data_IF_054122192879
#
_entry.id   IF_054122192879
#
_cell.length_a   1.000
_cell.length_b   1.000
_cell.length_c   1.000
_cell.angle_alpha   90.00
_cell.angle_beta   90.00
_cell.angle_gamma   90.00
#
_symmetry.space_group_name_H-M   'P 1'
#
loop_
_entity.id
_entity.type
_entity.pdbx_description
1 polymer ?
#
# COMPACT_ATOMS: atom_id res chain seq x y z
N UNK A 1 -50.64 33.15 38.52
CA UNK A 1 -49.83 32.09 38.17
C UNK A 1 -50.42 31.52 36.50
N UNK A 2 -49.94 32.23 35.80
CA UNK A 2 -50.02 31.56 33.95
C UNK A 2 -49.28 30.65 33.49
N UNK A 3 -49.99 29.81 33.72
CA UNK A 3 -49.05 28.60 32.90
C UNK A 3 -48.45 29.11 31.56
N UNK A 4 -47.02 29.13 31.25
CA UNK A 4 -46.74 29.37 29.57
C UNK A 4 -46.77 27.75 28.84
N UNK A 5 -47.51 27.94 27.23
CA UNK A 5 -47.91 26.74 26.49
C UNK A 5 -46.46 26.15 26.30
N UNK A 6 -46.44 25.07 26.38
CA UNK A 6 -45.13 23.61 26.10
C UNK A 6 -44.68 23.98 24.11
N UNK A 7 -43.24 24.09 23.83
CA UNK A 7 -43.44 24.58 22.35
C UNK A 7 -43.31 23.08 22.16
N UNK A 8 -43.95 22.93 21.01
CA UNK A 8 -44.12 21.98 19.71
C UNK A 8 -43.06 21.53 19.62
N UNK A 9 -42.43 19.75 19.70
CA UNK A 9 -41.14 19.29 19.23
C UNK A 9 -41.83 19.44 17.62
N UNK A 10 -40.04 19.96 17.26
CA UNK A 10 -40.44 19.85 15.63
C UNK A 10 -40.54 18.13 14.78
N UNK A 11 -41.07 18.48 13.71
CA UNK A 11 -40.84 17.20 13.47
C UNK A 11 -39.56 16.28 12.97
N UNK A 12 -39.47 15.59 13.42
CA UNK A 12 -38.29 14.50 12.80
C UNK A 12 -38.17 14.81 11.63
N UNK A 13 -36.75 14.87 10.86
CA UNK A 13 -36.36 15.01 9.80
C UNK A 13 -37.03 13.87 8.60
N UNK A 14 -37.50 13.79 7.38
CA UNK A 14 -38.43 12.99 6.87
C UNK A 14 -37.40 12.11 6.48
N UNK A 15 -37.47 10.67 6.67
CA UNK A 15 -36.44 10.08 6.18
C UNK A 15 -36.29 10.00 4.67
N UNK A 16 -35.10 10.39 3.80
CA UNK A 16 -34.87 10.17 2.57
C UNK A 16 -35.29 8.78 2.15
N UNK A 17 -36.45 8.56 1.41
CA UNK A 17 -36.84 7.19 0.98
C UNK A 17 -35.24 6.95 -0.15
N UNK A 18 -34.74 6.08 0.12
CA UNK A 18 -33.41 5.51 -0.74
C UNK A 18 -33.83 4.95 -1.18
N UNK A 19 -34.08 4.42 -2.66
CA UNK A 19 -34.59 3.68 -3.56
C UNK A 19 -33.97 2.16 -2.94
N UNK A 20 -34.03 1.30 -3.16
CA UNK A 20 -33.86 -0.30 -3.05
C UNK A 20 -32.85 -0.57 -4.21
N UNK A 21 -33.01 -0.44 -5.14
CA UNK A 21 -32.47 -0.51 -6.43
C UNK A 21 -30.71 0.53 -6.37
N UNK A 22 -31.31 1.46 -5.71
CA UNK A 22 -29.79 2.57 -5.53
C UNK A 22 -28.95 1.97 -4.22
N UNK A 23 -29.36 0.78 -3.25
CA UNK A 23 -28.69 0.66 -2.32
C UNK A 23 -28.18 -0.81 -2.77
N UNK A 24 -28.96 -1.14 -3.37
CA UNK A 24 -28.30 -2.67 -4.36
C UNK A 24 -27.36 -2.48 -5.38
N UNK A 25 -27.15 -1.35 -6.24
CA UNK A 25 -26.02 -0.71 -6.99
C UNK A 25 -24.66 -0.27 -6.08
N UNK A 26 -25.31 0.22 -5.05
CA UNK A 26 -24.28 0.38 -4.35
C UNK A 26 -23.26 -0.59 -3.62
N UNK A 27 -24.30 -1.52 -2.66
CA UNK A 27 -23.53 -2.51 -1.96
C UNK A 27 -22.78 -3.68 -3.39
N UNK A 28 -23.13 -3.68 -4.44
CA UNK A 28 -23.10 -4.31 -5.55
C UNK A 28 -21.58 -3.52 -6.35
N UNK A 29 -21.79 -2.67 -6.30
CA UNK A 29 -19.96 -1.75 -5.99
C UNK A 29 -19.18 -2.25 -5.19
N UNK A 30 -19.13 -2.02 -3.83
CA UNK A 30 -19.18 -2.97 -2.91
C UNK A 30 -18.07 -3.54 -2.76
N UNK A 31 -19.15 -4.74 -2.95
CA UNK A 31 -18.43 -6.53 -2.84
C UNK A 31 -17.97 -6.97 -4.27
N UNK A 32 -18.14 -6.55 -5.20
CA UNK A 32 -17.91 -7.11 -6.53
C UNK A 32 -16.55 -7.08 -6.12
N UNK A 33 -15.92 -8.31 -6.87
CA UNK A 33 -14.84 -8.94 -7.01
C UNK A 33 -13.81 -8.87 -5.60
N UNK A 34 -14.57 -9.71 -4.58
CA UNK A 34 -14.51 -10.04 -3.31
C UNK A 34 -14.11 -11.39 -2.80
N UNK A 35 -13.33 -11.52 -2.47
CA UNK A 35 -13.44 -13.29 -2.47
C UNK A 35 -13.84 -13.40 -0.65
N UNK A 36 -13.98 -12.64 0.00
CA UNK A 36 -15.18 -12.87 1.34
C UNK A 36 -15.14 -11.17 1.50
N UNK A 37 -16.84 -11.24 1.95
CA UNK A 37 -17.23 -9.95 2.62
C UNK A 37 -17.79 -10.47 4.43
N UNK A 38 -17.63 -10.03 5.65
CA UNK A 38 -17.97 -10.27 6.85
C UNK A 38 -18.56 -9.12 6.82
N UNK A 39 -19.66 -9.17 7.93
CA UNK A 39 -20.74 -8.21 8.06
C UNK A 39 -20.83 -7.00 7.05
N UNK A 40 -21.71 -7.56 5.94
CA UNK A 40 -21.80 -7.23 4.57
C UNK A 40 -23.21 -6.67 5.07
N UNK A 41 -24.39 -7.12 6.08
CA UNK A 41 -25.28 -6.58 6.53
C UNK A 41 -25.41 -5.18 7.12
N UNK A 42 -24.38 -5.03 7.98
CA UNK A 42 -24.30 -4.11 8.52
C UNK A 42 -23.85 -2.49 7.27
N UNK A 43 -22.87 -2.76 6.53
CA UNK A 43 -22.48 -1.61 5.00
C UNK A 43 -24.20 -1.78 4.72
N UNK A 44 -25.05 -2.77 4.75
CA UNK A 44 -26.61 -2.65 3.31
C UNK A 44 -27.10 -1.66 4.61
N UNK A 45 -27.50 -2.04 5.99
CA UNK A 45 -28.49 -1.06 6.36
C UNK A 45 -27.88 0.12 6.87
N UNK A 46 -26.65 0.58 6.74
CA UNK A 46 -25.72 1.94 6.52
C UNK A 46 -26.58 2.85 5.00
N UNK A 47 -26.75 2.02 3.63
CA UNK A 47 -26.69 2.21 2.50
C UNK A 47 -28.41 2.54 2.31
N UNK A 48 -28.94 2.12 3.48
CA UNK A 48 -30.21 1.73 3.19
C UNK A 48 -30.95 3.61 4.25
N UNK A 49 -30.21 3.35 5.64
CA UNK A 49 -30.29 4.45 6.35
C UNK A 49 -30.38 6.18 5.62
N UNK A 50 -29.39 5.93 4.65
CA UNK A 50 -29.27 6.94 3.67
C UNK A 50 -28.03 7.41 3.75
N UNK A 51 -26.95 6.95 4.97
CA UNK A 51 -25.82 7.68 5.58
C UNK A 51 -24.46 6.74 4.49
N UNK A 52 -23.38 7.24 4.90
CA UNK A 52 -22.35 7.15 3.81
C UNK A 52 -21.12 6.07 4.35
N UNK A 53 -20.87 4.92 3.83
CA UNK A 53 -20.24 4.11 4.87
C UNK A 53 -18.89 4.67 4.29
N UNK A 54 -17.83 4.60 5.78
CA UNK A 54 -16.59 5.05 5.62
C UNK A 54 -15.57 3.60 5.58
N UNK A 55 -14.62 3.88 5.00
CA UNK A 55 -13.75 2.39 4.76
C UNK A 55 -12.12 2.90 5.24
N UNK A 56 -11.64 2.41 5.84
CA UNK A 56 -9.54 2.41 5.65
C UNK A 56 -9.43 1.56 4.77
N UNK A 57 -8.08 1.62 4.10
CA UNK A 57 -7.14 -0.03 3.64
C UNK A 57 -5.79 0.78 4.47
N UNK A 58 -5.09 -0.12 5.49
CA UNK A 58 -3.56 -0.29 5.34
C UNK A 58 -2.83 -0.26 4.86
N UNK A 59 -1.41 0.08 4.30
CA UNK A 59 -0.39 -0.29 3.72
C UNK A 59 0.50 0.32 4.81
N UNK A 60 1.67 -0.91 4.78
CA UNK A 60 2.99 -0.92 5.78
C UNK A 60 4.32 -0.28 4.71
N UNK A 61 4.66 0.99 4.90
CA UNK A 61 5.90 0.87 3.78
C UNK A 61 6.91 -0.09 4.55
N UNK A 62 7.35 -0.62 4.19
CA UNK A 62 7.88 -1.92 3.98
C UNK A 62 9.36 -2.02 2.77
N UNK A 63 8.62 -3.13 1.81
CA UNK A 63 9.52 -3.13 0.89
C UNK A 63 9.08 -2.26 -0.32
N UNK A 64 9.46 -2.39 -1.57
CA UNK A 64 9.03 -1.28 -2.79
C UNK A 64 7.59 -2.11 -3.12
N UNK A 65 6.29 -1.15 -3.45
CA UNK A 65 5.47 -1.74 -3.37
C UNK A 65 5.92 -2.08 -4.95
N UNK A 66 4.63 -3.16 -5.77
CA UNK A 66 4.60 -3.84 -7.04
C UNK A 66 3.39 -3.67 -7.49
N UNK A 67 3.43 -4.52 -8.77
CA UNK A 67 1.82 -4.19 -9.46
C UNK A 67 0.59 -4.81 -8.70
N UNK A 68 1.04 -5.78 -8.20
CA UNK A 68 -0.17 -6.20 -7.12
C UNK A 68 -1.03 -5.54 -6.27
N UNK A 69 -0.44 -4.25 -6.13
CA UNK A 69 -1.19 -3.45 -5.63
C UNK A 69 -2.40 -2.72 -6.37
N UNK A 70 -2.42 -2.76 -7.93
CA UNK A 70 -3.56 -2.32 -8.42
C UNK A 70 -4.52 -3.09 -8.22
N UNK A 71 -4.65 -4.29 -7.69
CA UNK A 71 -6.00 -5.05 -7.19
C UNK A 71 -6.68 -4.36 -5.74
N UNK A 72 -5.60 -3.80 -4.65
CA UNK A 72 -6.51 -3.10 -3.88
C UNK A 72 -6.68 -2.02 -4.40
N UNK A 73 -6.16 -1.14 -5.16
CA UNK A 73 -6.56 0.18 -5.65
C UNK A 73 -7.75 0.30 -6.43
N UNK A 74 -7.76 -0.50 -7.81
CA UNK A 74 -8.95 -0.92 -8.44
C UNK A 74 -10.38 -0.95 -7.47
N UNK A 75 -10.16 -1.80 -6.29
CA UNK A 75 -11.24 -1.83 -5.10
C UNK A 75 -11.49 -0.46 -5.14
N UNK A 76 -10.45 0.45 -4.28
CA UNK A 76 -10.45 1.81 -3.40
C UNK A 76 -11.45 2.28 -4.46
N UNK A 77 -11.60 2.09 -6.26
CA UNK A 77 -11.93 3.06 -7.30
C UNK A 77 -13.52 2.55 -6.55
N UNK A 78 -13.98 1.32 -6.89
CA UNK A 78 -15.64 1.37 -6.46
C UNK A 78 -16.12 1.85 -5.54
N UNK A 79 -15.28 1.55 -4.36
CA UNK A 79 -15.75 2.41 -3.15
C UNK A 79 -16.24 3.72 -3.36
N UNK A 80 -15.39 4.20 -4.27
CA UNK A 80 -15.59 5.80 -4.94
C UNK A 80 -16.27 6.09 -5.49
N UNK A 81 -17.00 5.44 -6.49
CA UNK A 81 -17.76 4.98 -7.13
C UNK A 81 -19.25 4.67 -6.23
N UNK A 82 -19.43 3.93 -5.57
CA UNK A 82 -20.48 3.83 -4.54
C UNK A 82 -20.86 4.75 -3.61
N UNK A 83 -19.90 6.02 -3.44
CA UNK A 83 -19.78 6.93 -2.43
C UNK A 83 -19.36 6.88 -0.89
N UNK A 84 -18.25 6.25 -0.96
CA UNK A 84 -17.60 5.67 0.63
C UNK A 84 -16.25 6.51 0.70
N UNK A 85 -16.75 7.20 1.93
CA UNK A 85 -15.33 7.67 2.39
C UNK A 85 -14.22 6.88 2.74
N UNK A 86 -13.17 7.04 2.11
CA UNK A 86 -11.53 6.32 1.99
C UNK A 86 -10.57 6.89 2.58
N UNK A 87 -9.90 5.85 3.41
CA UNK A 87 -9.31 6.41 3.91
C UNK A 87 -7.68 5.50 4.21
N UNK A 88 -6.68 5.99 3.48
CA UNK A 88 -5.66 5.28 3.21
C UNK A 88 -4.81 5.43 4.27
N UNK A 89 -3.73 4.68 5.47
CA UNK A 89 -3.39 4.05 6.42
C UNK A 89 -1.94 4.21 6.11
N UNK A 90 -1.22 5.01 5.79
CA UNK A 90 0.40 4.78 5.75
C UNK A 90 0.78 4.20 7.24
N UNK A 91 1.03 3.23 7.55
CA UNK A 91 0.94 2.39 8.76
C UNK A 91 2.78 2.40 9.17
N UNK A 92 3.09 3.47 9.47
CA UNK A 92 4.44 3.53 9.76
C UNK A 92 4.62 3.07 10.62
N UNK A 93 4.39 3.01 11.74
CA UNK A 93 4.39 2.30 13.10
C UNK A 93 4.30 1.13 13.00
N UNK A 94 3.25 0.56 12.30
CA UNK A 94 3.62 -0.83 11.75
C UNK A 94 4.57 -1.60 10.98
N UNK A 95 4.86 -0.47 9.99
CA UNK A 95 5.89 -1.12 9.42
C UNK A 95 7.79 -1.10 9.94
N UNK A 96 8.00 0.16 11.02
CA UNK A 96 8.56 -0.10 12.22
C UNK A 96 8.61 -1.74 13.12
N UNK A 97 7.06 -2.12 13.88
CA UNK A 97 7.08 -3.43 14.67
C UNK A 97 7.45 -4.84 13.45
N UNK A 98 7.09 -4.60 11.81
CA UNK A 98 7.06 -5.88 11.41
C UNK A 98 8.40 -6.09 10.92
N UNK A 99 9.27 -4.85 10.63
CA UNK A 99 10.11 -5.15 9.83
C UNK A 99 11.66 -4.75 10.55
N UNK A 100 12.36 -6.03 11.23
CA UNK A 100 12.97 -5.94 11.58
C UNK A 100 14.76 -5.64 11.92
N UNK A 101 14.38 -5.00 10.23
CA UNK A 101 15.75 -4.19 9.68
C UNK A 101 15.78 -2.80 9.09
N UNK A 102 14.13 -2.12 9.30
CA UNK A 102 14.53 -0.80 9.14
C UNK A 102 14.38 -0.09 10.05
N UNK A 103 15.37 1.41 10.34
CA UNK A 103 15.51 1.91 10.91
C UNK A 103 13.96 3.06 11.02
N UNK A 104 13.40 3.91 12.21
CA UNK A 104 12.37 4.54 11.95
C UNK A 104 12.50 5.70 11.01
N UNK A 105 14.36 6.44 10.76
CA UNK A 105 14.85 7.27 9.86
C UNK A 105 14.22 6.66 8.44
N UNK A 106 14.25 5.61 8.44
CA UNK A 106 13.91 4.57 6.72
C UNK A 106 12.75 4.50 6.79
N UNK A 107 12.07 3.87 7.58
CA UNK A 107 10.93 4.17 7.60
C UNK A 107 9.53 5.37 7.02
N UNK A 108 10.38 6.39 7.40
CA UNK A 108 10.26 7.74 7.43
C UNK A 108 10.41 8.02 5.63
N UNK A 109 11.25 8.23 5.26
CA UNK A 109 11.54 7.81 3.79
C UNK A 109 10.62 7.06 2.99
N UNK A 110 10.47 5.80 3.30
CA UNK A 110 9.80 4.79 2.77
C UNK A 110 8.44 5.39 2.48
N UNK A 111 7.73 5.76 3.98
CA UNK A 111 6.33 6.55 3.86
C UNK A 111 6.39 7.61 2.61
N UNK A 112 6.99 8.53 2.69
CA UNK A 112 7.14 9.28 1.66
C UNK A 112 7.08 8.76 0.33
N UNK A 113 8.13 8.00 0.45
CA UNK A 113 7.69 6.94 -1.25
C UNK A 113 6.42 6.64 -1.43
N UNK A 114 5.57 6.08 -0.58
CA UNK A 114 4.47 5.51 -0.38
C UNK A 114 3.35 6.15 -1.10
N UNK A 115 3.82 7.70 -0.37
CA UNK A 115 2.71 8.71 -0.71
C UNK A 115 2.98 9.05 -2.02
N UNK A 116 3.75 9.18 -2.35
CA UNK A 116 4.23 9.91 -3.72
C UNK A 116 3.57 9.00 -4.46
N UNK A 117 4.28 7.56 -4.46
CA UNK A 117 3.77 6.51 -5.11
C UNK A 117 1.95 6.66 -5.54
N UNK A 118 1.71 5.87 -4.25
CA UNK A 118 -0.08 5.92 -4.49
C UNK A 118 -0.75 7.37 -5.05
N UNK A 119 -0.67 8.17 -4.61
CA UNK A 119 -1.17 9.15 -5.41
C UNK A 119 -0.85 9.52 -6.64
N UNK A 120 0.58 9.21 -7.18
CA UNK A 120 0.47 9.31 -8.62
C UNK A 120 -0.96 7.79 -9.16
N UNK A 121 -0.31 6.92 -8.79
CA UNK A 121 -1.10 5.45 -9.13
C UNK A 121 -2.68 5.70 -9.19
N UNK A 122 -2.93 6.51 -8.31
CA UNK A 122 -4.21 6.85 -8.35
C UNK A 122 -4.95 7.75 -9.16
N UNK A 123 -4.06 8.73 -9.36
CA UNK A 123 -3.98 9.85 -11.17
C UNK A 123 -4.17 8.93 -12.31
N UNK A 124 -3.17 8.02 -12.29
CA UNK A 124 -3.16 6.85 -13.43
C UNK A 124 -4.16 6.39 -13.76
N UNK A 125 -5.03 6.05 -12.32
CA UNK A 125 -6.70 5.21 -12.62
C UNK A 125 -7.01 6.17 -12.74
N UNK A 126 -7.25 7.13 -12.76
CA UNK A 126 -8.26 7.98 -13.15
C UNK A 126 -9.43 8.38 -11.79
N UNK A 127 -8.26 8.20 -10.51
CA UNK A 127 -9.11 8.37 -9.55
C UNK A 127 -8.99 9.70 -8.80
N UNK A 128 -10.42 10.60 -8.13
CA UNK A 128 -9.30 12.20 -8.12
C UNK A 128 -9.27 11.71 -6.58
N UNK A 129 -7.67 12.15 -6.28
CA UNK A 129 -6.85 12.32 -4.85
C UNK A 129 -7.82 13.46 -3.93
N UNK A 130 -8.57 14.13 -4.57
CA UNK A 130 -8.91 14.73 -3.28
C UNK A 130 -10.22 14.34 -2.44
N UNK A 131 -10.69 13.00 -3.38
CA UNK A 131 -11.53 12.25 -2.14
C UNK A 131 -10.64 10.93 -1.32
N UNK A 132 -9.43 11.74 -1.49
CA UNK A 132 -8.55 10.20 -0.54
C UNK A 132 -8.28 11.12 0.78
N UNK A 133 -8.27 10.16 1.78
CA UNK A 133 -7.61 10.40 3.25
C UNK A 133 -6.70 10.09 3.60
N UNK A 134 -5.42 10.59 3.32
CA UNK A 134 -4.00 10.06 3.73
C UNK A 134 -4.01 10.52 5.01
N UNK A 135 -4.17 9.53 5.83
CA UNK A 135 -3.88 9.35 7.21
C UNK A 135 -2.16 8.60 7.54
N UNK A 136 -1.55 9.27 8.84
CA UNK A 136 -0.22 8.57 9.24
C UNK A 136 -0.09 7.85 10.17
N UNK A 137 0.20 6.75 10.76
CA UNK A 137 -0.02 6.12 11.93
C UNK A 137 0.09 6.98 12.83
N UNK A 138 1.57 6.68 12.70
CA UNK A 138 1.86 8.00 14.04
C UNK A 138 1.61 9.16 14.51
N UNK A 139 0.74 9.67 13.64
CA UNK A 139 -0.20 10.87 13.73
C UNK A 139 -0.89 10.59 14.88
N UNK A 140 -1.18 9.42 15.22
CA UNK A 140 -2.60 9.26 16.34
C UNK A 140 -2.39 8.05 17.30
N UNK A 141 -1.35 6.89 16.88
CA UNK A 141 -1.37 5.74 17.57
C UNK A 141 -0.12 6.27 18.41
N UNK A 142 0.62 7.30 18.69
CA UNK A 142 1.36 7.75 19.95
C UNK A 142 0.50 8.54 21.38
N UNK A 143 -0.97 8.91 20.84
CA UNK A 143 -1.52 9.82 21.79
C UNK A 143 -1.51 8.90 23.31
N UNK A 144 -2.46 9.70 24.19
CA UNK A 144 -2.45 8.66 25.18
C UNK A 144 -3.64 8.48 25.20
N UNK A 145 -4.62 8.08 24.36
CA UNK A 145 -5.91 7.74 24.33
C UNK A 145 -5.76 6.41 23.60
N UNK A 146 -4.58 5.87 22.96
CA UNK A 146 -4.52 5.18 21.81
C UNK A 146 -4.08 4.20 22.57
N UNK A 147 -2.90 4.58 23.45
CA UNK A 147 -2.02 3.54 24.32
C UNK A 147 -2.22 2.96 24.98
N UNK A 148 -3.61 3.80 26.02
CA UNK A 148 -4.45 3.50 27.05
C UNK A 148 -5.29 2.35 26.34
N UNK A 149 -5.93 2.12 25.58
CA UNK A 149 -6.66 1.22 24.56
C UNK A 149 -5.69 0.17 24.29
N UNK A 150 -4.46 0.34 24.03
CA UNK A 150 -3.21 -0.66 23.96
C UNK A 150 -3.16 -1.28 24.87
N UNK A 151 -3.46 -0.59 26.08
CA UNK A 151 -2.69 -1.40 27.04
C UNK A 151 -3.78 -2.40 27.65
N UNK A 152 -5.23 -1.23 27.46
CA UNK A 152 -6.03 -2.64 27.77
C UNK A 152 -6.39 -4.07 26.63
N UNK A 153 -6.00 -3.63 25.63
CA UNK A 153 -6.05 -4.91 24.69
C UNK A 153 -4.84 -5.77 25.27
N UNK A 154 -3.43 -5.83 25.81
CA UNK A 154 -2.62 -6.16 26.60
C UNK A 154 -2.79 -6.59 27.57
N UNK A 155 -3.96 -6.09 28.14
CA UNK A 155 -4.10 -6.90 29.68
C UNK A 155 -5.40 -8.08 29.42
N UNK A 156 -6.20 -7.95 28.35
CA UNK A 156 -7.48 -9.07 27.92
C UNK A 156 -7.00 -9.81 26.63
N UNK A 157 -6.15 -9.71 26.03
CA UNK A 157 -5.57 -10.91 24.61
C UNK A 157 -4.56 -11.51 25.29
N UNK A 158 -4.97 -12.99 24.49
CA UNK A 158 -3.83 -14.01 25.47
C UNK A 158 -2.61 -14.01 24.51
N UNK A 159 -1.51 -14.05 25.06
CA UNK A 159 -0.15 -14.56 23.95
C UNK A 159 -0.55 -15.13 22.83
N UNK A 160 -1.32 -16.65 23.29
CA UNK A 160 -1.59 -17.47 21.69
C UNK A 160 -2.54 -16.69 20.34
N UNK A 161 -3.43 -16.05 21.25
CA UNK A 161 -4.92 -15.17 20.10
C UNK A 161 -3.47 -13.97 19.55
N UNK A 162 -2.87 -13.68 20.01
CA UNK A 162 -2.05 -12.23 19.53
C UNK A 162 -1.25 -13.68 18.78
N UNK A 163 -0.33 -14.15 18.85
CA UNK A 163 0.28 -14.75 17.61
C UNK A 163 -0.02 -15.63 16.24
N UNK A 164 -1.39 -16.23 16.99
CA UNK A 164 -2.28 -16.90 16.08
C UNK A 164 -3.04 -15.97 14.88
N UNK A 165 -3.33 -14.57 15.56
CA UNK A 165 -3.61 -13.57 14.68
C UNK A 165 -2.86 -12.92 13.49
N UNK A 166 -1.78 -12.46 14.00
CA UNK A 166 -0.26 -12.41 13.20
C UNK A 166 0.03 -13.14 12.31
N UNK A 167 -0.39 -14.72 12.21
CA UNK A 167 0.65 -15.70 11.75
C UNK A 167 1.13 -15.50 10.52
N UNK A 168 -0.19 -14.86 9.76
CA UNK A 168 0.24 -14.81 8.07
C UNK A 168 0.71 -13.12 7.34
N UNK A 169 0.52 -12.34 8.38
CA UNK A 169 0.62 -10.89 8.58
C UNK A 169 2.36 -10.48 8.79
N UNK A 170 2.41 -10.86 10.16
CA UNK A 170 3.89 -10.53 10.56
C UNK A 170 4.74 -11.68 9.98
N UNK A 171 6.14 -11.23 10.15
CA UNK A 171 7.54 -11.86 9.66
C UNK A 171 7.62 -12.96 10.58
N UNK A 172 7.72 -13.96 10.63
CA UNK A 172 7.91 -14.90 10.91
C UNK A 172 9.26 -15.50 11.49
N UNK A 173 9.78 -15.14 12.33
CA UNK A 173 11.11 -15.79 12.86
C UNK A 173 11.52 -16.75 13.72
N UNK A 174 12.82 -17.36 13.95
CA UNK A 174 12.77 -18.51 14.98
C UNK A 174 12.65 -17.96 16.25
N UNK A 175 13.12 -16.72 16.72
CA UNK A 175 13.02 -16.01 17.94
C UNK A 175 11.86 -14.89 17.80
N UNK A 176 10.72 -15.19 17.71
CA UNK A 176 9.81 -13.42 17.36
C UNK A 176 9.83 -12.48 18.59
N UNK A 177 9.69 -11.82 17.71
CA UNK A 177 9.80 -10.38 19.03
C UNK A 177 8.66 -9.90 19.37
N UNK A 178 8.61 -9.27 20.82
CA UNK A 178 7.30 -8.84 21.52
C UNK A 178 6.65 -7.81 20.45
N UNK A 179 6.61 -7.40 19.43
CA UNK A 179 6.31 -6.16 18.17
C UNK A 179 4.95 -6.92 17.58
N UNK A 180 5.93 -8.35 17.38
CA UNK A 180 4.80 -9.14 16.21
C UNK A 180 3.41 -9.83 17.07
N UNK A 181 3.69 -9.37 18.62
CA UNK A 181 2.13 -9.75 19.23
C UNK A 181 1.08 -8.58 19.70
N UNK A 182 2.20 -7.48 19.09
CA UNK A 182 1.60 -6.01 19.45
C UNK A 182 0.52 -5.89 17.83
N UNK A 183 1.01 -6.01 17.14
CA UNK A 183 0.94 -5.70 15.74
C UNK A 183 -1.10 -6.26 15.62
N UNK A 184 -1.26 -7.39 15.74
CA UNK A 184 -2.97 -7.43 15.84
C UNK A 184 -4.23 -6.29 16.60
N UNK A 185 -3.30 -6.48 17.16
CA UNK A 185 -3.68 -5.45 18.48
C UNK A 185 -3.90 -3.90 18.28
N UNK A 186 -3.25 -3.24 17.46
CA UNK A 186 -2.97 -1.88 17.01
C UNK A 186 -3.75 -1.71 15.95
N UNK A 187 -3.84 -2.72 14.69
CA UNK A 187 -4.40 -3.09 13.55
C UNK A 187 -5.72 -2.91 13.92
N UNK A 188 -6.17 -3.70 15.34
CA UNK A 188 -7.80 -3.49 15.27
C UNK A 188 -8.18 -2.25 15.81
N UNK A 189 -7.13 -1.54 16.77
CA UNK A 189 -7.83 0.23 17.41
C UNK A 189 -7.74 0.82 16.09
N UNK A 190 -7.12 0.36 15.03
CA UNK A 190 -6.89 1.66 13.60
C UNK A 190 -8.33 1.39 13.03
N UNK A 191 -9.14 0.77 13.20
CA UNK A 191 -10.53 0.69 12.96
C UNK A 191 -11.55 2.10 13.82
N UNK A 192 -11.05 1.74 14.86
CA UNK A 192 -11.89 2.85 16.12
C UNK A 192 -11.67 4.16 15.93
N UNK A 193 -9.67 4.49 15.83
CA UNK A 193 -9.59 5.49 15.77
C UNK A 193 -9.77 6.56 14.40
N UNK A 194 -9.74 5.64 13.65
CA UNK A 194 -9.91 6.22 11.88
C UNK A 194 -11.53 6.49 12.10
N UNK A 195 -12.40 5.73 12.82
CA UNK A 195 -13.68 6.16 12.72
C UNK A 195 -14.13 5.62 11.17
N UNK A 196 -14.35 4.41 11.00
CA UNK A 196 -14.60 3.43 9.83
C UNK A 196 -16.01 2.27 10.20
N UNK A 197 -16.61 2.42 8.99
CA UNK A 197 -17.59 0.91 9.32
C UNK A 197 -16.86 -0.17 8.66
N UNK A 198 -15.94 0.30 8.12
CA UNK A 198 -15.51 -1.18 7.39
C UNK A 198 -13.55 -1.33 7.70
N UNK A 199 -13.22 -2.31 7.17
CA UNK A 199 -12.05 -2.30 7.06
C UNK A 199 -11.95 -3.09 5.41
N UNK A 200 -10.57 -3.04 4.75
CA UNK A 200 -10.60 -3.38 3.50
C UNK A 200 -8.93 -4.39 3.18
N UNK A 201 -9.07 -5.15 2.99
CA UNK A 201 -7.31 -5.42 2.29
C UNK A 201 -7.36 -7.36 1.89
N UNK A 202 -6.49 -8.20 2.41
CA UNK A 202 -6.14 -8.68 1.25
C UNK A 202 -6.57 -10.03 2.30
N UNK A 203 -6.81 -11.23 1.94
CA UNK A 203 -7.89 -12.53 2.87
C UNK A 203 -6.45 -12.72 3.68
N UNK A 204 -5.18 -12.68 3.33
CA UNK A 204 -4.24 -12.74 4.37
C UNK A 204 -4.12 -12.01 5.59
N UNK A 205 -5.46 -10.94 5.94
CA UNK A 205 -5.63 -10.35 6.95
C UNK A 205 -6.67 -11.06 7.78
N UNK A 206 -7.40 -11.79 7.19
CA UNK A 206 -8.70 -12.48 7.90
C UNK A 206 -8.38 -12.95 9.10
N UNK A 207 -7.10 -13.09 9.99
CA UNK A 207 -7.19 -13.78 10.89
C UNK A 207 -6.85 -12.19 11.91
N UNK A 208 -6.58 -11.22 11.51
CA UNK A 208 -6.45 -10.24 11.98
C UNK A 208 -7.46 -9.49 12.25
N UNK A 209 -8.75 -9.50 11.02
CA UNK A 209 -10.01 -8.88 11.00
C UNK A 209 -10.80 -9.55 11.90
N UNK A 210 -11.11 -10.55 11.97
CA UNK A 210 -11.48 -11.62 12.89
C UNK A 210 -10.76 -11.52 14.85
N UNK A 211 -10.00 -11.51 14.42
CA UNK A 211 -9.35 -11.04 16.31
C UNK A 211 -10.11 -9.34 16.10
N UNK A 212 -9.84 -8.52 15.54
CA UNK A 212 -10.60 -7.48 15.96
C UNK A 212 -12.20 -7.66 16.31
N UNK A 213 -13.04 -8.21 15.43
CA UNK A 213 -14.60 -8.61 15.64
C UNK A 213 -14.59 -9.04 17.35
N UNK A 214 -13.55 -9.88 17.42
CA UNK A 214 -13.61 -10.63 19.10
C UNK A 214 -13.23 -9.16 20.17
N UNK A 215 -12.27 -8.90 19.74
CA UNK A 215 -12.02 -7.92 20.95
C UNK A 215 -11.83 -6.89 20.80
N UNK A 216 -12.64 -6.13 20.04
CA UNK A 216 -12.87 -4.51 20.05
C UNK A 216 -14.54 -3.80 20.72
N UNK A 217 -15.44 -5.08 20.85
CA UNK A 217 -16.46 -5.33 21.49
C UNK A 217 -16.27 -5.59 23.19
N UNK A 218 -14.72 -6.30 23.39
CA UNK A 218 -14.43 -6.03 24.81
C UNK A 218 -13.86 -4.86 25.23
N UNK A 219 -13.46 -3.54 24.70
CA UNK A 219 -13.23 -2.71 24.92
C UNK A 219 -14.32 -1.70 24.55
N UNK A 220 -15.38 -2.30 24.46
CA UNK A 220 -16.88 -1.21 24.44
C UNK A 220 -16.76 -0.53 22.69
N UNK A 221 -16.09 -0.82 21.74
CA UNK A 221 -16.22 -0.70 20.72
C UNK A 221 -16.63 -1.63 19.48
N UNK A 222 -17.68 -1.04 18.76
CA UNK A 222 -18.46 -1.47 17.71
C UNK A 222 -17.77 -2.18 17.02
N UNK A 223 -18.17 -3.85 16.60
CA UNK A 223 -17.47 -4.59 15.20
C UNK A 223 -17.57 -3.71 14.00
N UNK A 224 -16.98 -3.97 12.88
CA UNK A 224 -16.64 -3.56 12.04
C UNK A 224 -16.67 -4.53 10.69
N UNK A 225 -17.59 -4.61 9.90
CA UNK A 225 -17.37 -4.95 8.75
C UNK A 225 -15.79 -5.44 8.13
N UNK A 226 -15.52 -5.93 7.43
CA UNK A 226 -14.49 -6.48 6.63
C UNK A 226 -14.48 -7.00 5.17
N UNK A 227 -13.99 -6.92 4.14
CA UNK A 227 -13.83 -6.84 2.66
C UNK A 227 -12.40 -7.22 2.48
N UNK A 228 -12.97 -8.41 2.16
CA UNK A 228 -11.49 -9.06 1.81
C UNK A 228 -11.35 -9.64 0.09
N UNK A 229 -9.70 -9.13 -0.59
CA UNK A 229 -9.67 -9.06 -2.15
C UNK A 229 -8.95 -10.86 -1.96
N UNK A 230 -9.06 -11.19 -2.80
CA UNK A 230 -8.51 -12.76 -3.64
C UNK A 230 -6.75 -12.05 -3.36
N UNK A 231 -5.80 -13.37 -2.58
CA UNK A 231 -4.43 -12.99 -3.42
C UNK A 231 -3.86 -13.32 -5.17
N UNK A 232 -3.51 -12.35 -5.22
CA UNK A 232 -3.25 -12.72 -6.99
C UNK A 232 -1.54 -13.13 -6.83
N UNK A 233 -1.70 -14.15 -7.45
CA UNK A 233 -0.36 -14.93 -7.63
C UNK A 233 0.92 -14.37 -8.31
N UNK A 234 1.97 -14.25 -7.70
CA UNK A 234 2.98 -13.97 -8.78
C UNK A 234 2.85 -14.75 -10.28
N UNK A 235 4.09 -13.91 -10.53
CA UNK A 235 4.38 -13.91 -12.87
C UNK A 235 4.70 -15.09 -12.62
N UNK A 236 5.55 -16.05 -11.83
CA UNK A 236 6.26 -17.30 -11.84
C UNK A 236 5.86 -17.87 -11.14
N UNK A 237 4.70 -17.99 -10.21
CA UNK A 237 3.63 -18.87 -9.34
C UNK A 237 4.29 -18.82 -7.76
N UNK A 238 3.10 -18.88 -6.78
CA UNK A 238 3.59 -18.72 -5.49
C UNK A 238 3.17 -17.47 -5.57
N UNK A 239 3.22 -16.82 -4.12
CA UNK A 239 2.87 -15.48 -3.65
C UNK A 239 4.03 -14.39 -4.13
N UNK A 240 3.43 -12.85 -4.90
CA UNK A 240 4.11 -11.93 -5.02
C UNK A 240 5.24 -11.50 -4.03
N UNK A 241 6.23 -11.37 -4.01
CA UNK A 241 7.27 -11.21 -2.70
C UNK A 241 7.83 -9.87 -3.00
N UNK A 242 7.71 -8.67 -1.91
CA UNK A 242 8.64 -7.70 -2.16
C UNK A 242 10.23 -8.09 -1.74
N UNK A 243 10.65 -9.16 -1.59
CA UNK A 243 11.98 -9.33 -0.91
C UNK A 243 12.51 -10.10 -2.00
N UNK A 244 11.89 -10.61 -3.26
CA UNK A 244 12.39 -11.24 -4.47
C UNK A 244 12.44 -10.05 -5.38
N UNK A 245 13.57 -9.66 -6.13
CA UNK A 245 13.39 -8.77 -7.24
C UNK A 245 12.90 -9.45 -8.44
N UNK A 246 13.00 -10.86 -8.80
CA UNK A 246 13.04 -11.40 -9.70
C UNK A 246 11.13 -12.09 -10.06
N UNK A 247 10.79 -11.99 -8.99
CA UNK A 247 9.46 -12.53 -9.15
C UNK A 247 8.26 -11.32 -8.89
N UNK A 248 8.60 -10.31 -8.90
CA UNK A 248 7.96 -9.12 -9.06
C UNK A 248 8.47 -8.00 -9.94
N UNK A 249 7.30 -7.22 -10.37
CA UNK A 249 7.48 -6.28 -10.96
C UNK A 249 7.12 -4.68 -10.45
N UNK A 250 7.67 -4.04 -10.57
CA UNK A 250 7.80 -2.58 -9.93
C UNK A 250 7.04 -1.52 -10.70
N UNK A 251 6.58 -0.77 -10.01
CA UNK A 251 5.81 0.18 -10.85
C UNK A 251 6.69 0.89 -11.58
N UNK A 252 8.17 1.32 -11.13
CA UNK A 252 8.95 1.90 -11.72
C UNK A 252 10.05 1.04 -12.32
N UNK A 253 9.76 0.06 -12.79
CA UNK A 253 10.68 -1.04 -13.49
C UNK A 253 10.32 -0.40 -15.73
N UNK A 254 11.40 -0.43 -16.00
CA UNK A 254 11.38 0.06 -17.46
C UNK A 254 11.17 -0.69 -18.18
N UNK A 255 10.05 -0.62 -19.58
CA UNK A 255 9.73 -1.65 -20.37
C UNK A 255 10.32 -2.53 -20.23
N UNK A 256 11.33 -2.72 -20.92
CA UNK A 256 12.22 -3.97 -21.65
C UNK A 256 12.84 -4.34 -20.06
N UNK A 257 12.30 -4.57 -18.56
CA UNK A 257 12.65 -4.85 -17.73
C UNK A 257 11.11 -5.66 -17.28
N UNK A 258 9.81 -5.35 -17.38
CA UNK A 258 8.80 -5.27 -17.06
C UNK A 258 8.50 -6.66 -18.53
N UNK A 259 8.81 -6.26 -19.62
CA UNK A 259 8.78 -7.47 -21.20
C UNK A 259 9.59 -8.80 -20.63
N UNK A 260 10.91 -8.68 -20.14
CA UNK A 260 11.73 -9.80 -19.64
C UNK A 260 10.64 -10.54 -18.51
N UNK A 261 10.60 -10.05 -17.49
CA UNK A 261 9.57 -10.89 -15.82
C UNK A 261 8.68 -11.22 -17.07
N UNK A 262 7.63 -10.92 -18.07
CA UNK A 262 6.55 -11.29 -18.04
C UNK A 262 6.93 -13.03 -19.13
N UNK A 263 7.91 -12.65 -19.89
CA UNK A 263 8.24 -13.52 -21.12
C UNK A 263 8.97 -15.00 -19.94
N UNK A 264 9.59 -14.36 -19.04
CA UNK A 264 9.86 -15.66 -18.05
C UNK A 264 8.91 -15.82 -17.51
N UNK A 265 8.01 -15.83 -16.78
CA UNK A 265 6.73 -16.34 -16.33
C UNK A 265 6.17 -17.50 -16.97
N UNK A 266 5.90 -18.37 -15.37
CA UNK A 266 5.37 -19.69 -15.76
C UNK A 266 4.06 -19.62 -16.94
N UNK A 267 3.79 -20.30 -17.81
CA UNK A 267 2.54 -20.08 -18.70
C UNK A 267 2.53 -21.38 -19.50
N UNK A 268 1.65 -22.56 -19.18
CA UNK A 268 1.51 -23.55 -20.22
C UNK A 268 0.37 -23.55 -20.70
N UNK A 269 0.58 -23.87 -22.04
CA UNK A 269 -0.78 -23.83 -22.66
C UNK A 269 -2.07 -24.83 -22.33
N UNK A 270 -3.01 -24.39 -22.59
CA UNK A 270 -4.28 -24.67 -21.52
C UNK A 270 -4.39 -24.88 -20.15
N UNK A 271 -3.06 -24.54 -19.64
CA UNK A 271 -3.27 -24.73 -18.23
C UNK A 271 -3.73 -23.29 -17.60
N UNK A 272 -4.72 -23.44 -16.86
CA UNK A 272 -5.48 -22.92 -16.53
C UNK A 272 -5.90 -22.22 -14.62
N UNK A 273 -4.90 -23.31 -14.04
CA UNK A 273 -4.84 -23.66 -13.03
C UNK A 273 -3.24 -22.90 -12.75
N UNK A 274 -2.85 -22.59 -11.52
CA UNK A 274 -1.76 -21.58 -10.89
C UNK A 274 -1.26 -21.25 -12.34
N UNK A 275 -1.64 -20.26 -13.32
CA UNK A 275 -1.09 -19.39 -13.87
C UNK A 275 -1.59 -17.97 -14.34
N UNK A 276 -0.02 -17.24 -12.98
CA UNK A 276 0.48 -16.36 -12.53
C UNK A 276 -0.45 -14.92 -13.78
N UNK A 277 -0.19 -15.37 -14.46
CA UNK A 277 -0.37 -14.50 -15.91
C UNK A 277 -2.07 -14.31 -16.22
N UNK A 278 -2.20 -15.41 -16.33
CA UNK A 278 -3.99 -15.15 -16.35
C UNK A 278 -4.72 -14.47 -15.21
N UNK A 279 -4.02 -14.80 -13.96
CA UNK A 279 -4.63 -14.28 -12.85
C UNK A 279 -4.48 -12.98 -12.80
N UNK A 280 -3.33 -12.61 -13.34
CA UNK A 280 -3.06 -11.28 -13.19
C UNK A 280 -3.91 -10.25 -14.17
N UNK A 281 -4.17 -11.00 -15.27
CA UNK A 281 -4.95 -10.52 -16.19
C UNK A 281 -6.76 -10.24 -15.41
N UNK A 282 -7.26 -11.03 -14.99
CA UNK A 282 -8.28 -11.28 -14.34
C UNK A 282 -8.72 -10.66 -12.94
N UNK A 283 -7.69 -10.20 -12.21
CA UNK A 283 -7.89 -9.48 -11.49
C UNK A 283 -7.01 -8.04 -11.09
N UNK A 284 -6.04 -7.53 -12.05
CA UNK A 284 -5.90 -6.71 -12.96
C UNK A 284 -6.36 -5.58 -13.88
N UNK A 285 -5.94 -6.71 -14.81
CA UNK A 285 -5.78 -5.71 -16.37
C UNK A 285 -7.61 -5.62 -16.78
N UNK A 286 -8.19 -6.34 -16.84
CA UNK A 286 -9.76 -6.61 -17.07
C UNK A 286 -10.38 -5.60 -16.03
N UNK A 287 -9.94 -5.73 -14.80
CA UNK A 287 -10.43 -4.55 -13.94
C UNK A 287 -11.11 -3.47 -14.38
N UNK A 288 -9.61 -2.89 -14.57
CA UNK A 288 -9.10 -1.53 -14.77
C UNK A 288 -9.67 -1.21 -15.97
N UNK A 289 -9.25 -2.13 -16.79
CA UNK A 289 -10.44 -2.06 -18.21
C UNK A 289 -11.71 -2.15 -18.53
N UNK A 290 -12.78 -2.61 -17.53
CA UNK A 290 -13.96 -2.06 -17.52
C UNK A 290 -14.12 -0.86 -16.33
N UNK A 291 -13.96 -0.69 -15.84
CA UNK A 291 -13.29 0.68 -15.12
C UNK A 291 -13.49 1.66 -16.27
N UNK A 292 -12.41 1.60 -16.70
CA UNK A 292 -12.41 2.42 -18.17
C UNK A 292 -13.34 2.95 -19.28
N UNK A 293 -13.74 1.28 -19.66
CA UNK A 293 -14.83 1.59 -20.40
C UNK A 293 -16.02 2.36 -19.96
N UNK A 294 -16.60 1.68 -18.51
CA UNK A 294 -17.40 2.26 -17.68
C UNK A 294 -17.48 3.55 -17.87
N UNK A 295 -16.27 4.37 -17.36
CA UNK A 295 -15.98 5.93 -17.45
C UNK A 295 -16.33 6.45 -19.33
N UNK A 296 -15.68 5.94 -20.12
CA UNK A 296 -16.01 5.98 -21.05
C UNK A 296 -17.59 6.62 -21.70
N UNK A 297 -18.42 5.29 -21.19
CA UNK A 297 -19.70 5.35 -21.00
C UNK A 297 -20.69 7.03 -20.72
N UNK A 298 -19.66 7.03 -19.56
CA UNK A 298 -20.31 8.49 -18.59
C UNK A 298 -20.64 7.60 -16.91
N UNK A 299 -20.12 5.96 -16.91
CA UNK A 299 -21.41 5.34 -15.93
C UNK A 299 -20.14 5.29 -14.55
N UNK A 300 -19.98 6.92 -14.11
CA UNK A 300 -19.14 6.59 -12.85
C UNK A 300 -19.61 6.74 -11.58
N UNK A 301 -21.08 6.33 -11.12
CA UNK A 301 -21.50 6.54 -10.84
C UNK A 301 -21.58 7.66 -9.50
N UNK A 302 -21.82 7.62 -8.14
CA UNK A 302 -21.30 8.60 -7.40
C UNK A 302 -20.19 9.84 -7.57
N UNK A 303 -19.30 8.66 -8.11
CA UNK A 303 -17.72 9.88 -8.53
C UNK A 303 -17.58 10.83 -9.77
N UNK A 304 -18.45 12.32 -9.81
CA UNK A 304 -18.92 13.07 -10.89
C UNK A 304 -17.28 13.43 -11.44
N UNK A 305 -16.28 13.33 -10.75
CA UNK A 305 -15.07 13.75 -11.05
C UNK A 305 -13.39 12.86 -11.22
N UNK A 306 -14.33 11.59 -11.79
CA UNK A 306 -13.57 10.60 -11.82
C UNK A 306 -13.19 10.84 -13.11
N UNK A 307 -11.74 10.66 -13.57
CA UNK A 307 -11.28 11.01 -15.34
C UNK A 307 -11.17 12.51 -15.45
N UNK A 308 -11.53 13.09 -14.47
CA UNK A 308 -11.77 14.98 -14.94
C UNK A 308 -10.26 15.60 -15.42
N UNK A 309 -10.34 16.40 -16.49
CA UNK A 309 -9.22 16.64 -16.98
C UNK A 309 -8.32 17.36 -15.83
N UNK A 310 -6.92 17.52 -15.80
CA UNK A 310 -6.25 18.33 -14.68
C UNK A 310 -5.57 17.19 -13.89
N UNK A 311 -6.82 15.76 -13.06
CA UNK A 311 -6.34 15.23 -12.21
C UNK A 311 -5.99 14.04 -12.47
N UNK A 312 -5.77 13.30 -13.75
CA UNK A 312 -5.26 12.72 -14.46
C UNK A 312 -4.06 12.18 -15.10
N UNK A 313 -3.08 11.23 -15.41
CA UNK A 313 -2.16 11.51 -15.86
C UNK A 313 -1.95 10.34 -16.72
N UNK A 314 -1.46 10.14 -18.39
CA UNK A 314 -1.72 9.07 -19.26
C UNK A 314 -2.72 8.77 -20.08
N UNK A 315 -3.09 8.14 -21.29
CA UNK A 315 -4.17 8.41 -21.93
C UNK A 315 -4.98 7.67 -21.40
N UNK A 316 -5.81 6.79 -19.58
CA UNK A 316 -6.72 6.51 -19.47
C UNK A 316 -7.48 5.25 -20.26
N UNK A 317 -6.81 4.66 -21.81
CA UNK A 317 -7.12 3.62 -22.45
C UNK A 317 -7.76 2.53 -21.56
N UNK A 318 -9.12 1.78 -22.29
CA UNK A 318 -9.06 0.35 -21.85
C UNK A 318 -7.56 -0.63 -22.85
N UNK A 319 -7.82 -1.72 -22.20
CA UNK A 319 -7.35 -2.49 -23.15
C UNK A 319 -7.93 -3.33 -24.24
N UNK A 320 -8.18 -2.36 -24.75
CA UNK A 320 -8.92 -2.72 -26.21
C UNK A 320 -8.39 -2.53 -27.98
N UNK A 321 -8.11 -3.20 -28.43
CA UNK A 321 -7.38 -2.97 -30.10
C UNK A 321 -8.44 -2.39 -30.69
N UNK A 322 -7.76 -1.64 -31.47
CA UNK A 322 -8.61 -1.17 -32.65
C UNK A 322 -9.31 -2.12 -33.48
N UNK A 323 -10.50 -1.45 -34.07
CA UNK A 323 -11.77 -2.41 -34.19
C UNK A 323 -12.08 -3.79 -33.85
N UNK A 324 -11.88 -3.64 -32.41
CA UNK A 324 -12.69 -5.18 -31.48
C UNK A 324 -14.28 -4.56 -31.47
N UNK A 325 -14.94 -5.81 -31.60
CA UNK A 325 -16.38 -5.66 -31.47
C UNK A 325 -16.80 -5.10 -30.01
N UNK A 326 -18.28 -4.37 -29.83
CA UNK A 326 -18.77 -3.69 -28.63
C UNK A 326 -18.75 -5.10 -27.87
N UNK A 327 -18.57 -4.57 -26.41
CA UNK A 327 -18.28 -5.33 -25.39
C UNK A 327 -17.05 -5.70 -25.21
N UNK A 328 -16.00 -5.99 -25.92
CA UNK A 328 -14.38 -5.95 -25.95
C UNK A 328 -13.90 -5.41 -24.50
N UNK A 329 -13.64 -6.26 -23.69
CA UNK A 329 -12.51 -5.55 -22.31
C UNK A 329 -11.57 -6.09 -22.45
N UNK A 330 -10.99 -7.29 -23.27
CA UNK A 330 -9.48 -7.36 -23.10
C UNK A 330 -9.11 -7.92 -24.73
N UNK A 331 -7.84 -7.05 -25.35
CA UNK A 331 -7.67 -7.99 -26.86
C UNK A 331 -6.15 -8.15 -26.84
N UNK A 332 -6.16 -9.39 -27.41
CA UNK A 332 -4.70 -10.05 -27.67
C UNK A 332 -4.35 -9.70 -29.24
N UNK A 333 -3.32 -8.88 -29.49
CA UNK A 333 -2.49 -8.42 -30.41
C UNK A 333 -1.90 -9.86 -30.83
N UNK A 334 -2.55 -10.07 -32.39
CA UNK A 334 -1.75 -11.46 -32.77
C UNK A 334 -1.55 -10.61 -34.74
N UNK A 335 -0.29 -11.10 -35.17
CA UNK A 335 -0.15 -11.10 -36.73
C UNK A 335 -1.34 -11.60 -37.46
N UNK A 336 -1.75 -10.81 -38.33
CA UNK A 336 -3.14 -11.85 -39.70
C UNK A 336 -2.39 -13.04 -39.69
N UNK A 337 -1.21 -13.34 -40.44
CA UNK A 337 -0.36 -14.59 -40.76
C UNK A 337 -0.25 -15.42 -39.51
N UNK A 338 -0.34 -15.15 -38.48
CA UNK A 338 -0.84 -16.36 -37.24
C UNK A 338 -2.49 -16.05 -36.82
N UNK A 339 -3.48 -15.99 -37.67
CA UNK A 339 -4.64 -15.43 -36.90
C UNK A 339 -5.76 -14.76 -36.73
N UNK A 340 -5.20 -13.49 -37.00
CA UNK A 340 -5.08 -12.39 -36.25
C UNK A 340 -5.51 -12.01 -34.89
N UNK A 341 -5.89 -10.45 -34.90
CA UNK A 341 -6.24 -10.46 -33.15
C UNK A 341 -7.28 -10.72 -32.71
N UNK A 342 -7.36 -11.37 -31.66
CA UNK A 342 -8.47 -11.75 -30.56
C UNK A 342 -9.61 -10.70 -29.89
N UNK A 343 -10.65 -11.07 -29.14
CA UNK A 343 -11.17 -9.92 -28.67
C UNK A 343 -12.17 -10.65 -27.51
N UNK A 344 -12.00 -10.69 -26.09
CA UNK A 344 -12.65 -11.06 -25.35
C UNK A 344 -14.04 -10.16 -24.44
N UNK A 345 -14.85 -10.46 -24.32
CA UNK A 345 -16.34 -9.80 -23.34
C UNK A 345 -16.16 -9.94 -22.18
N UNK A 346 -15.02 -11.34 -21.83
CA UNK A 346 -15.26 -11.45 -20.09
C UNK A 346 -13.88 -12.26 -20.20
N UNK A 347 -13.94 -12.25 -18.83
CA UNK A 347 -12.37 -13.10 -18.54
C UNK A 347 -12.57 -15.17 -18.61
N UNK A 348 -13.57 -14.94 -18.40
CA UNK A 348 -14.38 -16.50 -18.93
C UNK A 348 -14.23 -16.80 -20.29
N UNK A 349 -14.46 -16.08 -21.02
CA UNK A 349 -14.33 -16.20 -22.38
C UNK A 349 -12.74 -16.56 -22.88
N UNK A 350 -11.63 -15.57 -22.17
CA UNK A 350 -10.56 -15.51 -22.28
C UNK A 350 -9.82 -16.88 -21.89
N UNK A 351 -10.27 -17.07 -20.66
CA UNK A 351 -9.82 -18.13 -20.12
C UNK A 351 -10.15 -19.70 -20.75
N UNK A 352 -11.51 -19.37 -20.83
CA UNK A 352 -11.87 -20.94 -22.16
C UNK A 352 -11.07 -21.04 -23.15
N UNK A 353 -10.91 -19.94 -24.19
CA UNK A 353 -10.23 -19.96 -25.43
C UNK A 353 -8.56 -20.46 -24.89
N UNK A 354 -7.95 -19.94 -23.60
CA UNK A 354 -6.72 -20.30 -23.61
C UNK A 354 -6.71 -21.14 -23.29
N UNK A 355 -7.56 -22.58 -22.70
CA UNK A 355 -7.81 -23.49 -21.80
C UNK A 355 -8.21 -24.94 -23.40
N UNK A 356 -9.02 -24.34 -24.28
CA UNK A 356 -9.10 -24.98 -25.52
C UNK A 356 -7.49 -24.76 -26.45
N UNK A 357 -6.94 -24.04 -25.93
CA UNK A 357 -5.42 -23.72 -26.79
C UNK A 357 -5.78 -22.77 -27.92
N UNK A 358 -6.90 -22.05 -28.08
CA UNK A 358 -7.23 -21.33 -29.01
C UNK A 358 -6.00 -19.77 -28.57
N UNK A 359 -5.79 -19.74 -27.72
CA UNK A 359 -4.88 -18.44 -27.43
C UNK A 359 -3.45 -18.95 -26.95
N UNK A 360 -2.22 -18.93 -27.22
CA UNK A 360 -1.10 -19.27 -27.61
C UNK A 360 -0.29 -18.46 -26.45
N UNK A 361 0.29 -18.86 -25.72
CA UNK A 361 1.05 -18.82 -23.91
C UNK A 361 1.69 -16.91 -24.85
N UNK A 362 2.60 -17.25 -25.74
CA UNK A 362 3.06 -16.22 -26.07
C UNK A 362 2.53 -15.14 -26.26
N UNK A 363 1.76 -15.15 -27.31
CA UNK A 363 0.47 -13.98 -27.70
C UNK A 363 -0.03 -13.35 -26.15
N UNK A 364 -0.71 -14.04 -25.28
CA UNK A 364 -1.19 -13.70 -23.99
C UNK A 364 -0.14 -13.05 -22.77
N UNK A 365 0.98 -13.29 -22.92
CA UNK A 365 2.21 -12.72 -22.23
C UNK A 365 2.57 -11.04 -23.37
N UNK A 366 2.72 -11.43 -24.33
CA UNK A 366 2.88 -10.20 -24.78
C UNK A 366 1.73 -8.97 -24.50
N UNK A 367 0.37 -9.57 -25.20
CA UNK A 367 -0.37 -8.58 -24.48
C UNK A 367 -0.53 -8.21 -23.09
N UNK A 368 -0.21 -9.07 -22.14
CA UNK A 368 0.07 -9.25 -20.56
C UNK A 368 0.97 -7.84 -20.46
N UNK A 369 2.13 -7.89 -21.42
CA UNK A 369 3.55 -6.82 -21.18
C UNK A 369 3.07 -5.72 -21.77
N UNK A 370 2.52 -5.86 -23.25
CA UNK A 370 1.87 -4.41 -23.76
C UNK A 370 0.94 -3.61 -22.84
N UNK A 371 0.05 -4.34 -22.20
CA UNK A 371 -0.53 -3.59 -21.35
C UNK A 371 -0.45 -3.11 -20.21
N UNK A 372 0.25 -3.83 -19.43
CA UNK A 372 1.21 -3.36 -18.04
C UNK A 372 2.25 -2.02 -18.18
N UNK A 373 2.77 -2.20 -19.50
CA UNK A 373 3.68 -1.12 -20.01
C UNK A 373 3.00 -0.18 -20.21
N UNK A 374 2.00 0.05 -20.61
CA UNK A 374 1.06 1.36 -21.16
C UNK A 374 0.53 1.83 -20.05
N UNK A 375 0.28 0.97 -18.73
CA UNK A 375 -0.58 1.07 -17.57
C UNK A 375 0.58 2.06 -16.17
N UNK A 376 1.83 1.42 -16.56
CA UNK A 376 2.95 1.80 -15.54
C UNK A 376 4.22 3.57 -16.47
N UNK A 377 3.32 3.25 -17.69
CA UNK A 377 3.75 4.78 -18.40
C UNK A 377 3.78 5.73 -18.05
N UNK A 378 2.61 6.01 -16.99
CA UNK A 378 2.33 7.50 -16.90
C UNK A 378 3.04 7.94 -15.14
N UNK A 379 3.17 6.90 -14.21
CA UNK A 379 4.02 6.74 -13.33
C UNK A 379 5.14 7.10 -13.44
N UNK A 380 5.66 6.38 -14.54
CA UNK A 380 7.00 6.45 -14.77
C UNK A 380 7.80 7.59 -15.00
N UNK A 381 6.83 8.14 -16.01
CA UNK A 381 6.88 9.99 -16.54
C UNK A 381 7.18 10.55 -15.39
N UNK A 382 5.94 10.50 -14.79
CA UNK A 382 5.59 11.13 -12.95
C UNK A 382 6.97 11.27 -12.71
N UNK A 383 7.73 10.00 -12.35
CA UNK A 383 8.87 9.78 -11.24
C UNK A 383 10.09 10.27 -12.11
N UNK A 384 10.37 10.01 -13.62
CA UNK A 384 11.61 10.98 -13.98
C UNK A 384 11.24 12.32 -14.19
N UNK A 385 10.32 12.85 -13.76
CA UNK A 385 10.01 13.83 -14.51
C UNK A 385 10.42 14.98 -12.70
N UNK A 386 10.35 14.01 -11.76
CA UNK A 386 10.35 14.88 -10.10
C UNK A 386 11.60 14.28 -9.59
N UNK A 387 12.36 15.06 -9.78
CA UNK A 387 13.97 14.91 -8.98
C UNK A 387 13.89 14.54 -7.71
N UNK A 388 12.72 15.49 -6.70
CA UNK A 388 12.77 15.37 -5.48
C UNK A 388 12.10 13.82 -5.37
N UNK A 389 11.17 13.33 -5.81
CA UNK A 389 10.85 11.98 -5.76
C UNK A 389 12.04 10.73 -6.04
N UNK A 390 12.74 11.29 -7.06
CA UNK A 390 13.89 10.46 -7.08
C UNK A 390 15.40 10.27 -6.03
N UNK A 391 15.13 11.57 -5.56
CA UNK A 391 16.16 11.82 -3.89
C UNK A 391 15.40 10.80 -2.78
N UNK A 392 14.23 10.68 -2.61
CA UNK A 392 13.27 9.87 -1.55
C UNK A 392 13.49 8.53 -1.84
N UNK A 393 13.25 8.09 -3.18
CA UNK A 393 13.38 6.61 -3.59
C UNK A 393 14.51 6.06 -2.96
N UNK A 394 15.76 7.13 -3.43
CA UNK A 394 17.27 6.53 -3.13
C UNK A 394 17.57 5.89 -1.84
N UNK A 395 16.97 7.38 -0.87
CA UNK A 395 16.53 7.49 0.27
C UNK A 395 15.55 5.89 1.10
N UNK A 396 14.81 5.86 0.48
CA UNK A 396 14.08 5.04 1.45
C UNK A 396 14.24 3.39 0.58
N UNK A 397 15.11 2.81 -0.15
CA UNK A 397 15.30 1.90 -0.74
C UNK A 397 17.10 2.26 -1.44
N UNK A 398 18.00 2.48 -0.47
CA UNK A 398 19.58 2.76 -0.70
C UNK A 398 20.06 1.28 -1.40
N UNK A 399 20.97 1.54 -2.30
CA UNK A 399 21.61 0.15 -2.77
C UNK A 399 22.25 -0.39 -1.94
N UNK A 400 22.23 -1.54 -1.56
CA UNK A 400 22.80 -2.32 0.00
C UNK A 400 24.40 -2.54 -0.83
N UNK A 401 24.90 -2.35 -2.04
CA UNK A 401 26.14 -2.45 -2.80
C UNK A 401 27.03 -1.05 -3.18
N UNK A 402 26.42 -0.24 -2.91
CA UNK A 402 26.29 1.23 -2.56
C UNK A 402 27.80 1.73 -1.35
N UNK A 403 28.89 1.80 -2.22
CA UNK A 403 30.12 2.05 -1.51
C UNK A 403 29.54 3.24 -0.63
N UNK A 404 29.86 3.29 0.77
CA UNK A 404 29.50 4.80 1.30
C UNK A 404 30.06 5.91 0.56
N UNK A 405 29.41 6.64 0.37
CA UNK A 405 30.04 8.31 -0.21
C UNK A 405 31.09 8.83 1.14
N UNK A 406 32.12 9.00 1.13
CA UNK A 406 32.97 9.65 1.55
C UNK A 406 32.47 10.87 1.98
N UNK A 407 31.71 11.22 3.01
CA UNK A 407 31.68 12.63 3.87
C UNK A 407 32.47 13.63 3.54
N UNK A 408 32.38 14.65 2.72
CA UNK A 408 33.79 16.00 2.68
C UNK A 408 33.90 16.41 3.66
N UNK A 409 35.07 16.52 4.10
CA UNK A 409 35.18 17.07 5.64
C UNK A 409 35.55 18.77 5.47
N UNK A 410 34.59 19.34 5.46
CA UNK A 410 34.23 20.86 5.85
C UNK A 410 35.79 21.17 6.58
N UNK A 411 36.45 21.53 6.20
CA UNK A 411 38.16 22.50 6.05
C UNK A 411 37.79 23.41 7.31
N UNK A 412 37.63 22.81 8.58
CA UNK A 412 37.32 24.32 9.41
C UNK A 412 39.06 24.77 9.25
N UNK A 413 38.85 26.07 8.82
CA UNK A 413 40.61 27.03 8.97
C UNK A 413 40.99 27.25 10.38
N UNK A 414 42.19 26.49 10.94
CA UNK A 414 42.60 27.09 12.05
C UNK A 414 44.10 27.54 12.07
N UNK A 415 43.48 29.48 12.35
CA UNK A 415 44.79 30.19 11.70
C UNK A 415 46.05 30.02 13.18
N UNK A 416 47.30 29.68 12.19
CA UNK A 416 48.25 29.46 13.16
C UNK A 416 48.50 30.64 14.26
N UNK A 417 48.73 29.89 16.31
CA UNK A 417 49.24 30.32 16.58
C UNK A 417 50.35 31.53 16.59
N UNK A 418 50.66 32.71 17.34
CA UNK A 418 51.61 33.73 17.31
C UNK A 418 52.63 33.29 17.06
N UNK A 419 54.04 33.33 16.61
CA UNK A 419 55.24 33.36 16.47
C UNK A 419 56.16 32.17 15.93
N UNK A 420 55.30 31.32 14.80
CA UNK A 420 56.32 30.79 13.99
C UNK A 420 56.34 31.60 12.80
N UNK A 421 56.77 32.57 12.40
CA UNK A 421 56.85 33.39 11.23
C UNK A 421 58.85 33.41 11.04
N UNK A 422 59.10 32.84 9.93
CA UNK A 422 60.65 32.33 9.40
C UNK A 422 61.26 34.25 9.61
N UNK A 423 61.92 33.78 11.06
CA UNK A 423 63.48 34.94 11.19
C UNK A 423 63.20 35.20 12.60
N UNK A 424 64.06 34.59 13.05
CA UNK A 424 64.77 34.57 14.31
C UNK A 424 65.78 33.40 15.05
N UNK A 425 66.91 33.87 14.99
CA UNK A 425 68.23 33.00 15.97
C UNK A 425 68.14 34.04 17.15
N UNK A 426 69.36 34.15 18.25
CA UNK A 426 69.91 32.23 18.56
C UNK A 426 69.26 32.05 20.06
N UNK A 427 70.18 30.92 20.42
CA UNK A 427 71.23 30.78 21.35
C UNK A 427 71.35 29.28 21.58
N UNK A 428 72.90 29.12 21.77
CA UNK A 428 73.49 27.47 22.05
C UNK A 428 73.22 26.64 23.29
N UNK A 429 74.24 25.33 23.06
CA UNK A 429 73.70 24.47 23.81
C UNK A 429 74.28 24.84 25.16
N UNK A 430 74.05 23.35 26.00
CA UNK A 430 74.96 23.21 27.08
C UNK A 430 73.99 22.13 27.89
N UNK A 431 73.89 20.21 27.56
CA UNK A 431 74.89 19.81 28.09
C UNK A 431 73.94 18.98 29.75
N UNK A 432 74.36 18.01 29.55
CA UNK A 432 74.19 16.49 30.99
C UNK A 432 72.91 16.59 31.70
N UNK A 433 72.38 14.89 31.84
CA UNK A 433 72.35 14.42 33.58
C UNK A 433 71.33 14.14 33.72
N UNK A 434 70.98 12.41 33.84
CA UNK A 434 70.47 11.95 35.36
C UNK A 434 68.77 11.69 35.14
N UNK A 435 68.77 10.59 35.69
CA UNK A 435 67.38 9.66 34.82
C UNK A 435 66.44 9.63 35.73
N UNK A 436 65.34 8.54 34.95
CA UNK A 436 64.11 8.34 35.19
C UNK A 436 63.55 7.75 36.78
N UNK A 437 62.82 8.19 37.59
CA UNK A 437 62.49 7.26 38.18
C UNK A 437 60.70 6.71 38.53
N UNK A 438 60.40 5.86 38.94
CA UNK A 438 59.46 4.43 38.66
C UNK A 438 58.01 5.00 38.90
N UNK A 439 56.91 3.92 38.89
CA UNK A 439 55.46 4.38 38.24
C UNK A 439 55.00 5.00 38.98
N UNK A 440 54.15 5.77 39.50
CA UNK A 440 52.87 5.85 41.09
C UNK A 440 51.53 5.02 40.30
N UNK A 441 51.14 4.98 41.33
CA UNK A 441 49.67 3.82 40.80
C UNK A 441 48.32 4.32 40.82
N UNK A 442 47.53 3.40 40.18
CA UNK A 442 46.05 3.85 39.83
C UNK A 442 45.51 4.30 41.11
N UNK A 443 44.21 5.32 40.96
CA UNK A 443 43.27 5.69 41.58
C UNK A 443 42.23 4.07 41.43
N UNK A 444 41.50 3.80 42.40
CA UNK A 444 40.48 3.16 41.83
C UNK A 444 38.92 3.77 42.37
N UNK A 445 37.60 2.92 42.54
CA UNK A 445 36.76 3.49 42.08
C UNK A 445 36.08 4.51 42.79
N UNK A 446 35.02 5.23 42.93
CA UNK A 446 34.20 5.94 43.57
C UNK A 446 32.91 5.32 43.46
N UNK A 447 31.85 4.81 44.19
CA UNK A 447 30.24 4.78 43.98
C UNK A 447 29.81 5.49 45.27
N UNK A 448 28.40 5.10 45.64
CA UNK A 448 27.42 5.95 44.67
C UNK A 448 26.57 6.85 45.76
N UNK A 449 26.05 8.04 45.86
CA UNK A 449 24.83 8.44 46.33
C UNK A 449 24.34 10.05 45.51
N UNK A 450 22.90 10.17 45.28
CA UNK A 450 21.33 9.69 46.17
C UNK A 450 20.43 9.65 44.68
#
# INVERSE_FOLDING_TARGET
MSAAPTPASEPAPAAVEVSQQAVDAKFHLITRRLQEVLGGDSIKALLQQGKTPKCYWGTAPTGRPHVGYFVPLAKIADFLRAGVEVKILLADVHAFLDNLKAPLELVAHRTKFYELLLITVFKSLGIPTSKLRVVLGSSYQLTREYNLDNYKLCATVTEHDAKKAGAEVVKQVESPLLSGLLYPGLQALDEQYLDVDFQFGGVDQRKIFTFAELYLPRLGYAKRAHLMNAMVPGLTGGKMSSSDPNSKIDFLDAPEVVRKKIKSAFCEEGNVSDNGVLAFVEAVLIPISELRLERLHGETAADKDEGAPGETIGAQAPFVGAGAPAGTVFSVFREDKFGGSSHYGSYEELKDAFARKELHPKDLKAAVADALVHLLEPVRAAFLADEEWQRVEKLAYPDPNAKPEKKKKVKVYHPPPPGKGKNAKPAQAAAEGAPAPAPAPAPAPEAPVA
#
